data_IF_010218273675
#
_entry.id   IF_010218273675
#
_cell.length_a   1.000
_cell.length_b   1.000
_cell.length_c   1.000
_cell.angle_alpha   90.00
_cell.angle_beta   90.00
_cell.angle_gamma   90.00
#
_symmetry.space_group_name_H-M   'P 1'
#
loop_
_entity.id
_entity.type
_entity.pdbx_description
1 polymer ?
#
# COMPACT_ATOMS: atom_id res chain seq x y z
N UNK A 1 16.94 -75.80 4.61
CA UNK A 1 16.28 -74.57 4.84
C UNK A 1 16.08 -73.65 3.26
N UNK A 2 14.84 -73.95 3.03
CA UNK A 2 13.51 -73.35 2.24
C UNK A 2 13.64 -72.11 2.49
N UNK A 3 14.35 -71.12 1.58
CA UNK A 3 13.32 -69.84 1.93
C UNK A 3 11.86 -69.55 1.51
N UNK A 4 10.92 -70.04 1.80
CA UNK A 4 9.45 -69.37 0.91
C UNK A 4 9.61 -68.03 0.97
N UNK A 5 9.81 -67.56 -0.06
CA UNK A 5 9.56 -66.20 -0.58
C UNK A 5 8.35 -66.29 -0.65
N UNK A 6 7.16 -65.47 -0.01
CA UNK A 6 5.81 -65.03 -0.21
C UNK A 6 5.34 -64.44 -1.12
N UNK A 7 4.96 -64.92 -1.92
CA UNK A 7 4.94 -63.86 -3.51
C UNK A 7 3.32 -62.76 -2.95
N UNK A 8 2.61 -63.00 -1.80
CA UNK A 8 1.83 -61.86 -1.55
C UNK A 8 2.16 -60.91 -1.08
N UNK A 9 3.16 -59.97 -0.68
CA UNK A 9 3.13 -59.27 -0.21
C UNK A 9 3.93 -57.98 -1.41
N UNK A 10 4.58 -58.37 -2.95
CA UNK A 10 4.90 -57.70 -3.63
C UNK A 10 3.39 -57.54 -4.87
N UNK A 11 2.63 -58.26 -4.93
CA UNK A 11 1.45 -58.21 -5.33
C UNK A 11 0.44 -57.31 -4.62
N UNK A 12 0.08 -56.87 -2.98
CA UNK A 12 -0.25 -56.45 -2.74
C UNK A 12 0.46 -54.82 -2.36
N UNK A 13 2.00 -54.71 -2.44
CA UNK A 13 2.69 -53.80 -2.90
C UNK A 13 2.38 -52.88 -4.42
N UNK A 14 2.36 -53.71 -5.26
CA UNK A 14 1.98 -53.23 -6.56
C UNK A 14 0.25 -53.12 -6.85
N UNK A 15 -0.72 -53.31 -6.72
CA UNK A 15 -1.89 -52.80 -6.08
C UNK A 15 -1.66 -51.73 -5.05
N UNK A 16 -1.19 -51.79 -4.31
CA UNK A 16 -1.03 -50.56 -3.37
C UNK A 16 -0.53 -49.04 -4.23
N UNK A 17 0.28 -49.37 -5.05
CA UNK A 17 1.13 -48.26 -6.13
C UNK A 17 0.32 -48.08 -6.76
N UNK A 18 -0.37 -49.17 -7.09
CA UNK A 18 -1.62 -48.56 -8.24
C UNK A 18 -2.71 -47.63 -8.04
N UNK A 19 -3.03 -48.25 -7.14
CA UNK A 19 -4.11 -47.27 -6.16
C UNK A 19 -4.17 -45.81 -5.78
N UNK A 20 -2.44 -46.15 -5.11
CA UNK A 20 -2.23 -44.63 -4.80
C UNK A 20 -1.66 -43.89 -6.45
N UNK A 21 -1.18 -44.23 -7.25
CA UNK A 21 -1.52 -43.13 -8.72
C UNK A 21 -2.33 -43.09 -9.50
N UNK A 22 -3.94 -43.69 -9.37
CA UNK A 22 -4.76 -43.53 -9.72
C UNK A 22 -5.59 -42.20 -8.93
N UNK A 23 -5.57 -42.48 -7.62
CA UNK A 23 -5.67 -41.36 -6.30
C UNK A 23 -5.14 -40.05 -6.86
N UNK A 24 -4.07 -39.89 -7.26
CA UNK A 24 -3.13 -39.17 -8.13
C UNK A 24 -3.86 -38.32 -8.99
N UNK A 25 -3.96 -39.00 -9.76
CA UNK A 25 -4.66 -38.69 -11.25
C UNK A 25 -5.65 -38.34 -11.11
N UNK A 26 -6.43 -38.40 -10.00
CA UNK A 26 -8.31 -38.01 -9.78
C UNK A 26 -7.76 -36.39 -8.93
N UNK A 27 -6.87 -36.38 -8.24
CA UNK A 27 -6.63 -35.34 -7.38
C UNK A 27 -6.35 -34.55 -8.48
N UNK A 28 -5.44 -34.52 -8.85
CA UNK A 28 -4.63 -33.93 -9.70
C UNK A 28 -5.79 -33.26 -11.49
N UNK A 29 -6.45 -34.84 -11.37
CA UNK A 29 -7.56 -33.74 -12.78
C UNK A 29 -8.84 -33.35 -11.92
N UNK A 30 -8.83 -33.15 -10.83
CA UNK A 30 -10.10 -32.37 -10.22
C UNK A 30 -9.59 -31.24 -9.73
N UNK A 31 -8.00 -31.05 -9.24
CA UNK A 31 -7.84 -29.66 -8.98
C UNK A 31 -7.39 -28.90 -10.39
N UNK A 32 -7.27 -29.49 -11.42
CA UNK A 32 -6.59 -28.43 -12.95
C UNK A 32 -8.52 -28.06 -13.08
N UNK A 33 -9.93 -28.47 -12.60
CA UNK A 33 -10.73 -28.19 -13.16
C UNK A 33 -10.59 -26.80 -12.25
N UNK A 34 -11.10 -26.96 -10.81
CA UNK A 34 -11.40 -25.99 -9.91
C UNK A 34 -10.17 -24.97 -10.73
N UNK A 35 -8.98 -25.01 -10.55
CA UNK A 35 -8.06 -23.78 -10.91
C UNK A 35 -8.26 -22.94 -12.03
N UNK A 36 -8.61 -23.84 -13.45
CA UNK A 36 -9.35 -23.09 -14.60
C UNK A 36 -10.84 -22.47 -13.79
N UNK A 37 -11.43 -22.93 -13.36
CA UNK A 37 -12.80 -22.05 -12.64
C UNK A 37 -12.22 -21.17 -11.90
N UNK A 38 -11.33 -20.95 -11.02
CA UNK A 38 -11.00 -19.95 -10.40
C UNK A 38 -10.14 -18.75 -11.40
N UNK A 39 -9.07 -19.05 -12.61
CA UNK A 39 -9.01 -18.49 -13.07
C UNK A 39 -10.21 -18.12 -14.29
N UNK A 40 -11.32 -18.19 -14.57
CA UNK A 40 -12.43 -18.34 -15.07
C UNK A 40 -13.05 -16.85 -14.70
N UNK A 41 -13.46 -17.25 -12.93
CA UNK A 41 -14.06 -16.35 -11.47
C UNK A 41 -13.47 -15.17 -11.55
N UNK A 42 -11.75 -15.34 -11.81
CA UNK A 42 -11.22 -13.86 -11.20
C UNK A 42 -11.19 -13.51 -12.91
N UNK A 43 -11.65 -13.55 -13.71
CA UNK A 43 -11.67 -12.89 -15.21
C UNK A 43 -13.42 -12.13 -14.71
N UNK A 44 -14.09 -13.01 -14.29
CA UNK A 44 -15.30 -12.38 -14.71
C UNK A 44 -15.96 -11.30 -13.28
N UNK A 45 -15.13 -11.69 -12.13
CA UNK A 45 -14.59 -10.68 -11.24
C UNK A 45 -14.10 -9.08 -11.37
N UNK A 46 -13.01 -9.31 -12.34
CA UNK A 46 -12.17 -8.14 -13.27
C UNK A 46 -13.24 -7.60 -13.65
N UNK A 47 -14.17 -8.29 -14.91
CA UNK A 47 -15.37 -7.76 -15.48
C UNK A 47 -16.16 -6.65 -15.03
N UNK A 48 -16.38 -7.68 -13.85
CA UNK A 48 -17.71 -6.75 -13.26
C UNK A 48 -17.42 -5.77 -12.44
N UNK A 49 -16.04 -5.81 -11.79
CA UNK A 49 -15.45 -4.66 -11.18
C UNK A 49 -14.97 -2.94 -12.31
N UNK A 50 -14.79 -3.40 -13.59
CA UNK A 50 -14.07 -2.60 -14.49
C UNK A 50 -15.88 -2.05 -15.12
N UNK A 51 -16.87 -2.60 -15.10
CA UNK A 51 -18.32 -2.34 -14.80
C UNK A 51 -19.30 -1.14 -14.11
N UNK A 52 -18.51 -1.65 -12.74
CA UNK A 52 -18.84 -0.78 -11.68
C UNK A 52 -18.08 0.37 -11.96
N UNK A 53 -17.34 0.52 -12.86
CA UNK A 53 -16.16 2.41 -12.78
C UNK A 53 -15.25 2.09 -11.79
N UNK A 54 -14.68 0.58 -11.22
CA UNK A 54 -13.63 0.37 -10.50
C UNK A 54 -13.44 1.06 -9.03
N UNK A 55 -14.65 0.79 -8.32
CA UNK A 55 -14.60 1.47 -6.98
C UNK A 55 -13.55 0.91 -6.33
N UNK A 56 -13.20 1.69 -5.19
CA UNK A 56 -12.45 1.70 -4.02
C UNK A 56 -12.86 -0.04 -3.36
N UNK A 57 -11.32 -0.76 -3.36
CA UNK A 57 -11.32 -2.28 -2.85
C UNK A 57 -11.49 -1.83 -1.21
N UNK A 58 -12.58 -1.74 -0.60
CA UNK A 58 -12.63 -1.24 0.67
C UNK A 58 -13.77 -2.52 1.29
N UNK A 59 -13.49 -3.03 2.51
CA UNK A 59 -14.55 -3.52 3.69
C UNK A 59 -15.34 -2.70 3.95
N UNK A 60 -15.13 -1.69 4.33
CA UNK A 60 -15.84 -0.65 4.90
C UNK A 60 -16.85 0.20 3.93
N UNK A 61 -18.26 0.44 4.74
CA UNK A 61 -18.87 1.73 3.96
C UNK A 61 -18.32 3.21 3.90
N UNK A 62 -18.89 3.70 3.08
CA UNK A 62 -17.99 5.30 3.41
C UNK A 62 -18.92 6.03 2.61
N UNK A 63 -19.02 7.44 2.99
CA UNK A 63 -19.43 8.75 2.09
C UNK A 63 -18.32 9.62 1.45
N UNK A 64 -18.85 10.14 0.65
CA UNK A 64 -18.32 10.72 -0.17
C UNK A 64 -18.29 12.09 0.76
N UNK A 65 -17.13 12.94 1.48
CA UNK A 65 -16.80 14.39 2.24
C UNK A 65 -16.53 15.62 1.10
N UNK A 66 -15.45 15.65 0.24
CA UNK A 66 -15.16 16.07 -1.07
C UNK A 66 -14.58 15.54 -2.22
N UNK A 67 -15.07 16.05 -3.54
CA UNK A 67 -14.97 15.50 -4.82
C UNK A 67 -13.77 16.24 -5.67
N UNK A 68 -12.34 16.13 -5.49
CA UNK A 68 -11.95 16.77 -6.00
C UNK A 68 -12.26 17.55 -7.52
N UNK A 69 -12.69 16.51 -8.43
CA UNK A 69 -12.65 16.79 -9.59
C UNK A 69 -14.09 17.83 -9.67
N UNK A 70 -15.11 18.34 -8.66
CA UNK A 70 -15.64 19.53 -8.33
C UNK A 70 -14.78 21.13 -7.89
N UNK A 71 -13.50 20.73 -8.18
CA UNK A 71 -12.51 21.80 -7.23
C UNK A 71 -12.60 22.81 -8.71
N UNK A 72 -11.96 24.31 -8.52
CA UNK A 72 -11.45 24.92 -9.78
C UNK A 72 -10.57 24.51 -10.20
N UNK A 73 -9.26 23.98 -9.46
CA UNK A 73 -8.18 22.58 -10.63
C UNK A 73 -8.91 21.74 -10.33
N UNK A 74 -9.52 20.99 -10.79
CA UNK A 74 -10.08 19.56 -10.92
C UNK A 74 -9.06 18.22 -10.99
N UNK A 75 -8.94 17.46 -9.98
CA UNK A 75 -8.23 16.64 -9.81
C UNK A 75 -9.13 15.16 -9.35
N UNK A 76 -8.46 13.74 -9.88
CA UNK A 76 -8.92 12.93 -9.83
C UNK A 76 -8.66 12.05 -8.24
N UNK A 77 -9.05 12.77 -7.80
CA UNK A 77 -9.06 12.71 -5.77
C UNK A 77 -10.22 13.02 -4.93
N UNK A 78 -10.58 12.13 -4.14
CA UNK A 78 -11.84 12.53 -3.28
C UNK A 78 -11.06 12.08 -1.92
N UNK A 79 -11.69 12.72 -0.83
CA UNK A 79 -11.94 12.65 0.43
C UNK A 79 -13.22 11.89 0.80
N UNK A 80 -13.39 10.91 1.48
CA UNK A 80 -14.37 9.78 1.84
C UNK A 80 -14.24 9.87 3.50
N UNK A 81 -15.32 9.48 3.92
CA UNK A 81 -15.48 9.16 5.61
C UNK A 81 -15.81 7.57 5.70
N UNK A 82 -14.90 7.00 6.45
CA UNK A 82 -15.13 5.24 6.75
C UNK A 82 -15.72 5.55 7.60
N UNK A 83 -17.22 4.70 7.41
CA UNK A 83 -18.41 4.22 7.89
C UNK A 83 -18.21 2.98 8.78
N UNK A 84 -18.07 2.80 10.48
CA UNK A 84 -18.45 2.00 10.84
C UNK A 84 -19.52 1.29 11.66
N UNK A 85 -19.92 0.32 10.63
CA UNK A 85 -21.34 -0.48 10.75
C UNK A 85 -21.06 -1.71 11.24
N UNK A 86 -19.87 -1.66 11.27
CA UNK A 86 -19.65 -3.58 11.87
C UNK A 86 -20.19 -3.56 13.05
N UNK A 87 -20.89 -5.07 13.27
CA UNK A 87 -21.84 -5.48 14.50
C UNK A 87 -20.79 -5.43 15.89
N UNK A 88 -21.04 -5.54 17.27
CA UNK A 88 -20.31 -5.68 18.17
C UNK A 88 -19.92 -7.25 18.49
N UNK A 89 -20.30 -8.08 17.42
CA UNK A 89 -19.49 -9.62 17.44
C UNK A 89 -17.95 -9.59 16.51
N UNK A 90 -18.55 -8.59 15.59
CA UNK A 90 -17.58 -8.44 14.36
C UNK A 90 -16.65 -7.67 14.84
N UNK A 91 -16.22 -6.81 16.05
CA UNK A 91 -15.18 -6.19 16.65
C UNK A 91 -14.61 -6.61 17.27
N UNK A 92 -13.36 -6.91 16.95
CA UNK A 92 -12.30 -7.71 18.23
C UNK A 92 -12.29 -7.20 19.05
N UNK A 93 -12.22 -8.26 20.31
CA UNK A 93 -11.87 -7.69 21.81
C UNK A 93 -10.90 -6.50 21.92
N UNK A 94 -10.61 -5.00 21.75
CA UNK A 94 -9.76 -4.32 21.74
C UNK A 94 -9.04 -5.24 23.26
N UNK A 95 -7.67 -5.27 23.11
CA UNK A 95 -6.75 -6.11 23.98
C UNK A 95 -6.40 -4.38 24.44
N UNK A 96 -7.43 -3.93 24.98
CA UNK A 96 -6.80 -2.44 25.41
C UNK A 96 -5.74 -2.67 26.76
N UNK A 97 -4.35 -2.51 26.94
CA UNK A 97 -3.49 -2.73 27.24
C UNK A 97 -3.90 -2.27 28.74
N UNK A 98 -4.31 -3.08 29.77
CA UNK A 98 -4.69 -2.31 30.92
C UNK A 98 -4.19 -1.26 31.48
N UNK A 99 -2.86 -1.14 31.47
CA UNK A 99 -1.57 -0.38 32.30
C UNK A 99 -2.22 0.75 31.47
N UNK A 100 -2.53 1.42 30.46
CA UNK A 100 -2.68 2.46 29.90
C UNK A 100 -3.77 2.44 30.31
N UNK A 101 -5.17 1.85 30.06
CA UNK A 101 -6.48 2.52 31.25
C UNK A 101 -6.40 2.51 32.26
N UNK A 102 -5.89 2.21 33.28
CA UNK A 102 -5.54 2.66 34.48
C UNK A 102 -5.14 4.11 34.86
N UNK A 103 -4.37 4.69 33.89
CA UNK A 103 -4.26 6.10 34.15
C UNK A 103 -4.61 7.38 33.88
N UNK A 104 -6.26 6.49 32.99
CA UNK A 104 -7.14 8.08 32.77
C UNK A 104 -8.34 7.58 33.11
N UNK A 105 -8.40 6.75 33.98
CA UNK A 105 -10.00 6.86 35.23
C UNK A 105 -10.27 7.99 36.10
N UNK A 106 -9.55 9.30 36.17
CA UNK A 106 -9.68 10.12 36.75
C UNK A 106 -10.26 11.52 35.92
N UNK A 107 -11.74 11.65 36.12
CA UNK A 107 -12.21 12.78 35.93
C UNK A 107 -11.91 13.70 34.88
N UNK A 108 -11.59 13.99 34.11
CA UNK A 108 -11.36 14.98 32.88
C UNK A 108 -12.34 14.38 31.71
N UNK A 109 -12.87 15.25 30.85
CA UNK A 109 -13.71 14.78 29.61
C UNK A 109 -12.59 14.26 28.44
N UNK A 110 -13.32 12.98 28.59
CA UNK A 110 -12.31 12.51 27.28
C UNK A 110 -12.28 12.92 26.38
N UNK A 111 -10.57 13.32 26.09
CA UNK A 111 -10.48 14.28 24.94
C UNK A 111 -11.18 13.48 23.41
N UNK A 112 -11.85 14.30 22.23
CA UNK A 112 -11.71 14.00 21.16
C UNK A 112 -10.89 13.47 20.52
N UNK A 113 -11.08 12.19 20.19
CA UNK A 113 -10.59 11.35 19.59
C UNK A 113 -10.07 12.47 18.23
N UNK A 114 -8.62 12.03 18.02
CA UNK A 114 -7.77 12.41 16.87
C UNK A 114 -8.39 12.35 15.71
N UNK A 115 -8.77 12.98 14.26
CA UNK A 115 -8.88 11.46 12.76
C UNK A 115 -7.77 11.46 12.48
N UNK A 116 -8.33 10.44 11.94
CA UNK A 116 -7.06 9.74 11.79
C UNK A 116 -7.38 9.69 9.80
N UNK A 117 -6.49 10.43 8.56
CA UNK A 117 -6.46 10.17 7.25
C UNK A 117 -5.59 9.32 6.73
N UNK A 118 -5.87 7.85 5.96
CA UNK A 118 -4.79 7.20 5.08
C UNK A 118 -4.89 7.63 3.45
N UNK A 119 -3.99 8.24 3.30
CA UNK A 119 -3.94 8.03 1.77
C UNK A 119 -3.66 6.90 1.55
N UNK A 120 -4.07 6.51 -0.27
CA UNK A 120 -3.53 5.55 -0.67
C UNK A 120 -2.55 5.92 -1.41
N UNK A 121 -1.67 4.82 -2.17
CA UNK A 121 -0.32 5.10 -3.09
C UNK A 121 -0.88 5.17 -4.55
N UNK A 122 -0.49 5.72 -5.43
CA UNK A 122 -0.62 5.80 -6.73
C UNK A 122 0.48 5.09 -7.29
N UNK A 123 0.40 3.87 -7.31
CA UNK A 123 1.27 2.94 -7.68
C UNK A 123 1.11 1.79 -8.92
N UNK A 124 -0.07 2.44 -9.27
CA UNK A 124 -0.42 1.91 -10.90
C UNK A 124 -1.87 0.92 -10.57
N UNK A 125 -1.97 0.77 -9.19
CA UNK A 125 -3.41 -0.55 -9.07
C UNK A 125 -4.78 0.74 -8.58
N UNK A 126 -5.71 0.38 -8.43
CA UNK A 126 -6.89 1.24 -7.61
C UNK A 126 -7.11 1.51 -6.24
N UNK A 127 -7.29 2.25 -5.43
CA UNK A 127 -7.37 2.49 -3.98
C UNK A 127 -7.81 0.97 -3.38
N UNK A 128 -7.06 0.90 -2.30
CA UNK A 128 -8.13 0.03 -1.35
C UNK A 128 -6.78 -0.53 0.16
N UNK A 129 -5.50 -0.12 -0.08
CA UNK A 129 -4.54 -0.05 0.91
C UNK A 129 -5.03 0.50 1.88
N UNK A 130 -4.77 -0.52 2.75
CA UNK A 130 -4.91 -0.27 4.46
C UNK A 130 -6.19 -0.29 4.35
N UNK A 131 -7.27 -0.53 3.80
CA UNK A 131 -8.92 -1.21 4.04
C UNK A 131 -9.46 -2.67 3.70
N UNK A 132 -8.77 -3.10 2.45
CA UNK A 132 -9.24 -4.11 2.27
C UNK A 132 -9.96 -4.98 2.38
N UNK A 133 -9.61 -5.14 4.16
CA UNK A 133 -10.00 -6.36 5.14
C UNK A 133 -10.29 -5.74 6.67
N UNK A 134 -10.98 -6.10 6.90
CA UNK A 134 -11.87 -5.40 8.34
C UNK A 134 -10.52 -5.54 9.27
N UNK A 135 -9.78 -6.21 9.08
CA UNK A 135 -8.51 -6.87 10.02
C UNK A 135 -7.25 -5.82 9.48
N UNK A 136 -7.47 -4.41 9.27
CA UNK A 136 -6.62 -3.79 8.72
C UNK A 136 -6.19 -2.35 9.23
N UNK A 137 -5.57 -1.68 9.09
CA UNK A 137 -5.15 -0.24 9.54
C UNK A 137 -6.21 0.80 9.74
N UNK A 138 -7.34 0.93 8.69
CA UNK A 138 -8.60 1.54 9.11
C UNK A 138 -9.40 0.61 10.27
N UNK A 139 -9.40 -0.72 10.35
CA UNK A 139 -9.87 -1.62 11.03
C UNK A 139 -9.94 -1.51 12.62
N UNK A 140 -8.52 -1.27 12.58
CA UNK A 140 -7.34 -1.31 14.05
C UNK A 140 -8.12 0.22 14.72
N UNK A 141 -7.75 1.63 13.33
CA UNK A 141 -8.70 2.82 13.91
C UNK A 141 -9.53 2.81 14.48
N UNK A 142 -10.60 2.15 13.61
CA UNK A 142 -12.26 2.31 14.06
C UNK A 142 -12.02 1.52 15.70
N UNK A 143 -11.83 0.39 15.58
CA UNK A 143 -11.70 -0.42 16.78
C UNK A 143 -10.93 0.65 18.17
N UNK A 144 -10.38 1.42 18.01
CA UNK A 144 -9.55 2.35 18.63
C UNK A 144 -10.85 4.00 19.27
N UNK A 145 -11.58 4.01 17.99
CA UNK A 145 -12.75 5.02 18.05
C UNK A 145 -12.49 6.41 17.36
N UNK A 146 -11.34 5.90 16.35
CA UNK A 146 -10.97 7.32 15.75
C UNK A 146 -12.06 7.43 14.72
N UNK A 147 -11.95 8.50 14.44
CA UNK A 147 -12.91 8.64 13.16
C UNK A 147 -11.76 8.83 11.87
N UNK A 148 -12.51 8.03 10.67
CA UNK A 148 -11.24 7.82 9.87
C UNK A 148 -11.41 8.05 8.47
N UNK A 149 -10.47 8.85 8.13
CA UNK A 149 -10.47 9.13 6.69
C UNK A 149 -9.78 8.33 5.41
N UNK A 150 -10.02 8.19 4.28
CA UNK A 150 -9.56 8.16 3.01
C UNK A 150 -9.65 8.90 1.94
N UNK A 151 -8.47 9.04 1.27
CA UNK A 151 -7.95 9.30 0.07
C UNK A 151 -8.31 8.65 -0.44
N UNK A 152 -9.06 8.84 -1.35
CA UNK A 152 -9.36 7.83 -3.11
C UNK A 152 -8.97 8.45 -4.07
N UNK A 153 -8.57 8.18 -5.58
CA UNK A 153 -8.60 8.66 -6.61
C UNK A 153 -9.48 7.68 -7.62
N UNK A 154 -9.38 7.85 -8.73
CA UNK A 154 -10.41 7.25 -9.77
C UNK A 154 -9.59 7.07 -11.16
N UNK A 155 -10.03 5.87 -11.84
CA UNK A 155 -9.41 5.72 -12.60
C UNK A 155 -8.75 6.17 -13.63
N UNK A 156 -9.22 7.10 -14.16
CA UNK A 156 -8.89 7.93 -15.12
C UNK A 156 -8.40 9.29 -15.19
N UNK A 157 -7.10 10.10 -15.18
CA UNK A 157 -6.66 11.23 -14.64
C UNK A 157 -7.67 12.30 -15.08
N UNK A 158 -7.54 13.65 -14.25
CA UNK A 158 -8.06 15.13 -14.64
C UNK A 158 -7.00 15.77 -16.06
N UNK A 159 -7.43 16.08 -17.17
CA UNK A 159 -6.58 15.98 -18.43
C UNK A 159 -5.25 17.12 -17.85
N UNK A 160 -5.27 17.85 -17.26
CA UNK A 160 -4.29 18.81 -16.93
C UNK A 160 -3.89 18.60 -15.24
N UNK A 161 -3.88 17.37 -14.74
CA UNK A 161 -3.92 17.55 -13.09
C UNK A 161 -2.12 17.00 -13.57
N UNK A 162 -1.72 17.80 -12.08
CA UNK A 162 -0.53 17.71 -11.92
C UNK A 162 0.05 17.06 -10.59
N UNK A 163 1.09 16.86 -9.72
CA UNK A 163 1.44 15.85 -8.94
C UNK A 163 1.06 17.55 -7.79
N UNK A 164 1.49 18.96 -8.15
CA UNK A 164 1.56 19.90 -7.63
C UNK A 164 -0.19 20.20 -7.14
N UNK A 165 -1.41 19.92 -7.98
CA UNK A 165 -2.81 19.74 -8.48
C UNK A 165 -3.21 19.15 -6.99
N UNK A 166 -2.97 17.30 -7.30
CA UNK A 166 -3.03 16.60 -6.55
C UNK A 166 -2.68 17.33 -4.54
N UNK A 167 -1.30 17.58 -4.76
CA UNK A 167 -0.85 18.07 -3.45
C UNK A 167 -1.91 19.39 -3.12
N UNK A 168 -2.20 20.12 -3.47
CA UNK A 168 -3.50 21.01 -2.98
C UNK A 168 -4.53 20.69 -2.33
N UNK A 169 -4.50 19.32 -3.41
CA UNK A 169 -6.19 18.99 -3.13
C UNK A 169 -6.28 18.54 -2.06
N UNK A 170 -5.02 17.83 -1.38
CA UNK A 170 -4.58 16.59 -0.34
C UNK A 170 -5.01 18.07 0.82
N UNK A 171 -4.13 18.54 0.77
CA UNK A 171 -3.98 19.28 1.92
C UNK A 171 -5.32 20.51 2.32
N UNK A 172 -6.79 20.61 1.30
CA UNK A 172 -7.49 20.87 1.27
C UNK A 172 -8.34 19.90 1.83
N UNK A 173 -7.88 18.93 1.64
CA UNK A 173 -8.64 17.47 2.51
C UNK A 173 -8.63 17.31 4.03
N UNK A 174 -7.13 17.54 4.46
CA UNK A 174 -7.02 17.59 5.32
C UNK A 174 -7.40 18.90 5.97
N UNK A 175 -7.62 19.92 5.34
CA UNK A 175 -8.54 21.26 6.19
C UNK A 175 -10.09 21.17 6.55
N UNK A 176 -10.70 20.02 5.66
CA UNK A 176 -12.08 19.79 5.82
C UNK A 176 -11.65 18.48 7.05
N UNK A 177 -11.12 17.86 7.39
CA UNK A 177 -11.09 17.02 8.00
C UNK A 177 -10.64 17.32 9.57
N UNK A 178 -9.87 18.70 9.54
CA UNK A 178 -9.58 19.47 11.15
C UNK A 178 -10.98 20.67 11.13
N UNK A 179 -11.85 20.83 9.85
CA UNK A 179 -12.74 21.87 10.57
C UNK A 179 -14.23 21.01 10.42
N UNK A 180 -13.83 19.81 10.50
CA UNK A 180 -15.06 18.29 11.47
C UNK A 180 -14.84 18.56 12.42
N UNK A 181 -13.43 18.29 12.82
CA UNK A 181 -13.42 17.75 14.51
C UNK A 181 -12.73 19.39 15.27
N UNK A 182 -13.25 20.42 15.16
CA UNK A 182 -12.98 21.38 15.53
C UNK A 182 -12.10 21.31 17.48
N UNK A 183 -12.55 20.00 17.80
CA UNK A 183 -12.09 20.25 19.27
C UNK A 183 -11.77 18.36 19.22
N UNK A 184 -10.85 18.18 18.52
CA UNK A 184 -9.97 17.07 18.22
C UNK A 184 -8.78 17.59 17.93
N UNK A 185 -7.45 16.76 18.42
CA UNK A 185 -6.31 17.33 17.59
C UNK A 185 -5.59 17.43 16.45
N UNK A 186 -5.17 17.76 15.34
CA UNK A 186 -4.50 18.10 14.35
C UNK A 186 -5.05 16.71 13.88
N UNK A 187 -5.40 16.16 12.34
CA UNK A 187 -5.34 14.62 11.87
C UNK A 187 -4.20 14.42 11.77
N UNK A 188 -3.69 12.93 12.06
CA UNK A 188 -3.03 11.86 11.68
C UNK A 188 -2.82 11.76 10.26
N UNK A 189 -1.53 11.34 9.71
CA UNK A 189 -1.37 11.25 8.21
C UNK A 189 -0.93 9.67 8.21
N UNK A 190 -1.56 8.81 7.66
CA UNK A 190 -0.97 7.56 7.32
C UNK A 190 -0.55 7.61 5.71
N UNK A 191 0.87 7.09 5.16
CA UNK A 191 0.95 7.56 4.05
C UNK A 191 1.67 6.10 3.75
N UNK A 192 0.93 5.20 2.84
CA UNK A 192 1.61 3.56 2.74
C UNK A 192 1.70 3.61 1.18
N UNK A 193 3.41 2.84 1.28
CA UNK A 193 3.89 2.60 -0.01
C UNK A 193 4.27 4.29 -0.61
N UNK A 194 4.11 4.37 -1.73
CA UNK A 194 3.87 5.52 -2.50
C UNK A 194 3.43 6.85 -2.16
N UNK A 195 2.32 6.68 -1.06
CA UNK A 195 1.90 7.68 -0.62
C UNK A 195 2.37 7.86 0.36
N UNK A 196 3.55 7.84 1.41
CA UNK A 196 4.45 8.31 1.76
C UNK A 196 5.32 9.61 1.67
N UNK A 197 5.67 9.70 0.10
CA UNK A 197 6.24 10.57 -0.24
C UNK A 197 5.04 11.40 -0.29
N UNK A 198 3.94 11.14 -1.23
CA UNK A 198 2.81 12.34 -1.24
C UNK A 198 2.73 12.84 0.22
N UNK A 199 2.24 12.14 1.37
CA UNK A 199 2.36 12.72 2.79
C UNK A 199 3.41 13.57 3.17
N UNK A 200 4.83 12.98 2.72
CA UNK A 200 5.59 13.79 3.48
C UNK A 200 5.96 15.23 2.73
N UNK A 201 5.02 15.23 1.37
CA UNK A 201 5.14 16.74 0.75
C UNK A 201 4.16 17.59 1.51
N UNK A 202 3.09 17.24 2.08
CA UNK A 202 2.30 17.66 3.19
C UNK A 202 2.40 18.05 3.80
N UNK A 203 3.79 17.50 4.95
CA UNK A 203 3.78 17.75 6.29
C UNK A 203 4.91 18.53 6.09
N UNK A 204 6.06 18.28 5.13
CA UNK A 204 6.79 19.58 4.94
C UNK A 204 6.70 21.06 4.53
N UNK A 205 5.43 20.89 3.28
CA UNK A 205 5.01 22.20 3.07
C UNK A 205 3.71 23.15 4.09
N UNK A 206 3.25 22.32 4.48
CA UNK A 206 2.00 22.72 5.76
C UNK A 206 1.90 22.04 6.50
N UNK A 207 2.64 22.09 8.06
CA UNK A 207 3.20 21.38 8.72
C UNK A 207 1.60 21.80 9.89
N UNK A 208 1.92 22.89 9.60
CA UNK A 208 -0.08 24.04 10.25
C UNK A 208 -1.20 22.47 9.99
N UNK A 209 -1.57 21.79 9.01
CA UNK A 209 -2.74 21.59 9.01
C UNK A 209 -2.46 19.62 9.25
N UNK A 210 -1.37 19.43 9.15
CA UNK A 210 -0.82 17.78 9.90
C UNK A 210 -0.45 17.33 11.41
N UNK A 211 -1.21 16.65 12.04
CA UNK A 211 -0.57 16.23 12.91
C UNK A 211 0.56 14.94 12.69
N UNK A 212 0.83 13.90 13.81
CA UNK A 212 1.63 13.16 13.69
C UNK A 212 1.38 12.50 12.07
N UNK A 213 2.81 11.97 11.45
CA UNK A 213 2.77 11.21 9.87
C UNK A 213 3.03 10.02 10.43
N UNK A 214 2.78 9.28 9.49
CA UNK A 214 3.01 7.64 9.85
C UNK A 214 3.71 7.28 8.50
N UNK A 215 5.01 7.10 8.03
CA UNK A 215 5.24 6.17 6.38
C UNK A 215 5.57 5.12 6.41
N UNK A 216 4.54 4.20 5.74
CA UNK A 216 4.53 2.33 5.66
C UNK A 216 5.41 1.94 4.59
N UNK A 217 6.38 0.84 4.65
CA UNK A 217 7.12 0.68 4.06
C UNK A 217 7.33 2.15 2.49
N UNK A 218 7.49 2.89 3.17
CA UNK A 218 7.17 4.16 2.09
C UNK A 218 8.53 4.75 1.34
N UNK A 219 8.90 4.84 0.24
CA UNK A 219 9.92 5.41 -0.27
C UNK A 219 10.18 6.64 -0.39
N UNK A 220 11.47 7.67 0.71
CA UNK A 220 11.32 8.49 0.57
C UNK A 220 13.17 8.81 -0.07
N UNK A 221 14.32 7.88 -0.30
CA UNK A 221 15.37 7.89 -0.56
C UNK A 221 15.46 6.57 -1.86
N UNK A 222 15.01 7.11 -2.59
CA UNK A 222 15.17 5.95 -3.61
C UNK A 222 16.31 5.70 -4.38
N UNK A 223 17.46 6.10 -3.97
CA UNK A 223 18.44 5.62 -4.18
C UNK A 223 18.97 4.96 -2.70
N UNK A 224 18.46 5.02 -2.10
CA UNK A 224 19.17 4.30 -0.63
C UNK A 224 18.84 2.55 -0.44
N UNK A 225 19.98 2.20 -0.10
CA UNK A 225 20.41 0.22 -0.12
C UNK A 225 21.69 0.37 -0.61
N UNK A 226 21.78 -1.42 -0.84
CA UNK A 226 23.13 -1.77 -1.36
C UNK A 226 23.36 -1.15 -2.85
N UNK A 227 24.52 -1.40 -2.93
CA UNK A 227 25.16 -0.77 -4.81
C UNK A 227 24.77 -1.71 -5.35
N UNK A 228 23.85 -1.83 -6.46
CA UNK A 228 23.48 -2.94 -7.83
C UNK A 228 22.02 -3.39 -6.85
N UNK A 229 21.72 -3.53 -6.24
CA UNK A 229 20.25 -3.77 -5.20
C UNK A 229 19.02 -2.83 -5.32
N UNK A 230 18.95 -1.42 -6.19
CA UNK A 230 18.19 -1.23 -6.46
C UNK A 230 17.58 -1.30 -7.86
N UNK A 231 16.86 -2.09 -8.62
CA UNK A 231 16.28 -2.00 -9.52
C UNK A 231 16.04 -0.53 -10.55
N UNK A 232 15.66 0.11 -9.70
CA UNK A 232 14.56 1.61 -10.11
C UNK A 232 15.76 2.44 -10.66
N UNK A 233 17.07 2.55 -9.51
CA UNK A 233 18.16 3.74 -9.71
C UNK A 233 19.22 3.03 -11.35
N UNK A 234 19.11 1.66 -11.28
CA UNK A 234 20.02 1.14 -12.53
C UNK A 234 18.87 1.38 -13.74
N UNK A 235 17.38 0.64 -13.61
CA UNK A 235 16.49 1.31 -15.18
C UNK A 235 16.91 2.46 -14.95
N UNK A 236 16.95 3.62 -14.96
CA UNK A 236 17.27 4.67 -15.09
C UNK A 236 18.04 5.48 -15.91
N UNK A 237 19.64 4.71 -15.14
CA UNK A 237 20.42 5.00 -16.14
C UNK A 237 20.84 4.46 -16.85
N UNK A 238 20.46 2.70 -17.43
CA UNK A 238 20.97 2.27 -18.16
C UNK A 238 20.00 2.34 -19.10
N UNK A 239 18.88 3.08 -19.12
CA UNK A 239 17.62 3.11 -19.74
C UNK A 239 17.83 4.36 -20.52
N UNK A 240 18.80 5.46 -19.89
CA UNK A 240 19.22 7.13 -20.12
C UNK A 240 18.24 7.74 -19.82
N UNK A 241 17.14 7.88 -19.02
CA UNK A 241 15.99 8.63 -18.37
C UNK A 241 15.05 7.90 -18.49
N UNK A 242 13.89 8.37 -18.43
CA UNK A 242 12.81 8.33 -18.36
C UNK A 242 11.86 8.29 -19.96
N UNK A 243 12.51 8.18 -20.80
CA UNK A 243 11.90 7.98 -22.43
C UNK A 243 11.11 7.13 -22.35
N UNK A 244 11.21 5.86 -21.65
CA UNK A 244 10.62 4.69 -21.80
C UNK A 244 9.07 4.91 -21.43
N UNK A 245 9.27 5.98 -20.35
CA UNK A 245 7.78 6.08 -19.28
C UNK A 245 7.03 6.96 -20.43
N UNK A 246 7.72 8.10 -21.32
CA UNK A 246 7.17 9.05 -22.29
C UNK A 246 6.78 8.21 -23.68
N UNK A 247 7.53 7.07 -24.14
CA UNK A 247 6.82 6.44 -24.90
C UNK A 247 5.60 5.72 -24.75
N UNK A 248 5.58 5.32 -23.35
CA UNK A 248 4.61 4.57 -22.98
C UNK A 248 3.11 5.15 -22.56
N UNK A 249 3.61 6.73 -22.57
CA UNK A 249 2.43 7.67 -22.71
C UNK A 249 2.00 8.36 -23.89
N UNK A 250 3.02 8.28 -24.80
CA UNK A 250 2.78 8.54 -26.19
C UNK A 250 1.50 7.73 -27.22
N UNK A 251 1.95 5.92 -26.66
CA UNK A 251 1.08 5.14 -27.12
C UNK A 251 -0.21 4.83 -25.96
N UNK A 252 -0.24 5.61 -25.33
CA UNK A 252 -1.77 5.79 -24.22
C UNK A 252 -2.41 7.32 -24.20
N UNK A 253 -2.11 7.79 -25.34
CA UNK A 253 -2.56 9.12 -25.98
C UNK A 253 -2.26 10.13 -24.94
N UNK A 254 -1.20 10.29 -24.17
CA UNK A 254 -1.19 11.36 -22.95
C UNK A 254 -1.44 10.71 -21.48
N UNK A 255 -2.31 9.69 -21.82
CA UNK A 255 -2.24 8.48 -20.24
C UNK A 255 -1.29 8.17 -20.51
N UNK A 256 -0.66 7.18 -18.81
CA UNK A 256 0.21 6.31 -18.73
C UNK A 256 -1.09 5.16 -17.96
N UNK A 257 -0.57 4.11 -18.68
CA UNK A 257 -1.59 2.55 -18.12
C UNK A 257 -0.25 2.41 -16.77
N UNK A 258 -1.20 2.24 -15.50
CA UNK A 258 -0.30 1.60 -14.45
C UNK A 258 -0.39 0.59 -14.05
N UNK A 259 -0.31 -0.53 -15.30
CA UNK A 259 0.14 -2.17 -15.33
C UNK A 259 1.32 -1.96 -15.64
N UNK A 260 2.19 -0.87 -16.39
CA UNK A 260 3.18 -0.96 -17.07
C UNK A 260 4.19 -0.61 -15.33
N UNK A 261 3.38 -0.01 -14.23
CA UNK A 261 4.16 0.27 -13.57
C UNK A 261 4.11 -0.86 -12.17
N UNK A 262 2.47 -1.70 -12.08
CA UNK A 262 3.04 -2.52 -11.57
C UNK A 262 3.76 -3.52 -12.06
N UNK A 263 3.87 -3.99 -13.27
CA UNK A 263 4.47 -4.86 -14.06
C UNK A 263 6.17 -4.86 -13.64
N UNK A 264 6.66 -3.17 -13.32
CA UNK A 264 7.99 -3.16 -12.87
C UNK A 264 8.55 -3.21 -11.07
N UNK A 265 7.17 -3.71 -10.66
CA UNK A 265 6.95 -4.71 -9.01
C UNK A 265 7.11 -6.03 -9.50
N UNK A 266 6.22 -6.01 -10.10
CA UNK A 266 6.12 -8.12 -10.40
C UNK A 266 7.72 -9.06 -11.17
N UNK A 267 8.34 -7.50 -11.55
CA UNK A 267 9.67 -8.23 -11.85
C UNK A 267 10.86 -8.27 -10.82
N UNK A 268 10.42 -7.89 -10.10
CA UNK A 268 11.54 -7.97 -9.02
C UNK A 268 11.15 -9.29 -8.32
N UNK A 269 10.19 -10.21 -8.34
CA UNK A 269 10.65 -11.55 -8.34
C UNK A 269 9.78 -12.22 -9.23
N UNK A 270 10.47 -12.36 -10.29
CA UNK A 270 10.01 -13.73 -11.72
C UNK A 270 9.33 -14.92 -11.04
N UNK A 271 10.17 -15.30 -10.18
CA UNK A 271 9.76 -16.70 -9.47
C UNK A 271 8.24 -16.46 -9.29
N UNK A 272 8.09 -15.65 -7.87
CA UNK A 272 6.81 -15.90 -7.40
C UNK A 272 5.37 -15.32 -9.32
N UNK A 273 5.85 -13.74 -9.34
CA UNK A 273 4.99 -13.89 -10.62
C UNK A 273 4.73 -14.86 -11.78
N UNK A 274 5.70 -15.31 -12.48
CA UNK A 274 5.65 -16.42 -13.29
C UNK A 274 5.16 -17.97 -13.23
N UNK A 275 5.45 -18.40 -11.78
CA UNK A 275 5.56 -19.49 -11.86
C UNK A 275 4.95 -19.71 -10.12
N UNK A 276 5.48 -19.39 -8.71
CA UNK A 276 5.24 -20.07 -7.77
C UNK A 276 3.44 -19.65 -7.47
N UNK A 277 2.94 -18.29 -7.40
CA UNK A 277 1.63 -17.51 -7.15
C UNK A 277 0.99 -18.45 -8.12
N UNK A 278 0.70 -18.84 -9.23
CA UNK A 278 -0.81 -19.48 -10.14
C UNK A 278 -0.03 -21.27 -9.41
N UNK A 279 1.20 -21.63 -9.34
CA UNK A 279 1.16 -22.98 -8.42
C UNK A 279 0.88 -22.97 -7.34
N UNK A 280 0.49 -22.17 -6.48
CA UNK A 280 1.07 -22.42 -5.20
C UNK A 280 -1.26 -22.42 -4.78
N UNK A 281 -1.60 -21.61 -5.89
CA UNK A 281 -3.03 -21.30 -6.42
C UNK A 281 -3.90 -22.89 -6.59
N UNK A 282 -2.53 -23.50 -7.32
CA UNK A 282 -3.21 -24.82 -8.09
C UNK A 282 -3.04 -25.94 -7.04
N UNK A 283 -2.00 -25.95 -6.34
CA UNK A 283 -1.69 -26.90 -5.35
C UNK A 283 -2.75 -26.72 -3.77
N UNK A 284 -3.07 -25.53 -3.78
CA UNK A 284 -3.84 -25.46 -1.92
C UNK A 284 -5.43 -24.57 -2.98
N UNK A 285 -5.81 -25.49 -3.82
CA UNK A 285 -6.74 -24.58 -4.86
C UNK A 285 -8.40 -24.70 -3.72
N UNK A 286 -8.05 -25.75 -2.57
CA UNK A 286 -9.22 -26.09 -1.58
C UNK A 286 -9.59 -24.96 -0.50
N UNK A 287 -8.63 -24.15 -0.45
CA UNK A 287 -8.19 -22.84 0.89
C UNK A 287 -7.77 -21.62 0.07
N UNK A 288 -7.25 -21.61 -1.35
CA UNK A 288 -6.64 -20.51 -1.52
C UNK A 288 -7.69 -19.66 -2.28
N UNK A 289 -8.19 -20.54 -3.32
CA UNK A 289 -9.15 -19.77 -4.10
C UNK A 289 -9.77 -18.19 -3.70
N UNK A 290 -10.24 -18.15 -2.45
CA UNK A 290 -11.21 -17.07 -2.01
C UNK A 290 -10.35 -15.67 -2.07
N UNK A 291 -9.26 -15.89 -1.15
CA UNK A 291 -8.17 -15.22 -1.33
C UNK A 291 -7.52 -14.84 -2.48
N UNK A 292 -7.07 -15.91 -3.23
CA UNK A 292 -6.64 -15.26 -4.70
C UNK A 292 -8.04 -14.17 -5.07
N UNK A 293 -8.82 -15.03 -5.09
CA UNK A 293 -10.12 -14.03 -6.40
C UNK A 293 -10.06 -12.23 -5.28
N UNK A 294 -9.75 -12.51 -4.09
CA UNK A 294 -10.11 -10.95 -3.54
C UNK A 294 -8.90 -10.32 -3.68
N UNK A 295 -7.73 -10.76 -3.54
CA UNK A 295 -6.50 -10.16 -3.72
C UNK A 295 -6.15 -9.68 -5.26
N UNK A 296 -6.47 -10.30 -6.22
CA UNK A 296 -6.62 -10.28 -7.69
C UNK A 296 -7.74 -9.57 -7.69
N UNK A 297 -8.78 -8.79 -7.62
CA UNK A 297 -9.41 -7.77 -7.75
C UNK A 297 -9.06 -6.56 -7.62
N UNK A 298 -8.11 -6.32 -6.37
CA UNK A 298 -7.20 -5.02 -6.25
C UNK A 298 -6.28 -4.79 -7.35
N UNK A 299 -5.26 -6.30 -7.08
CA UNK A 299 -4.28 -6.03 -8.16
C UNK A 299 -4.31 -5.94 -9.36
N UNK A 300 -4.87 -5.99 -9.90
CA UNK A 300 -5.47 -6.92 -11.54
C UNK A 300 -6.20 -4.99 -12.08
N UNK A 301 -6.66 -4.35 -10.84
CA UNK A 301 -7.31 -3.56 -10.97
C UNK A 301 -6.71 -1.66 -11.66
N UNK A 302 -6.03 -1.91 -12.73
CA UNK A 302 -4.97 -0.82 -12.89
C UNK A 302 -5.67 0.61 -13.07
N UNK A 303 -5.12 1.55 -12.78
CA UNK A 303 -5.28 2.78 -12.92
C UNK A 303 -4.84 3.63 -13.50
N UNK A 304 -4.58 4.57 -14.30
CA UNK A 304 -4.03 5.63 -15.23
C UNK A 304 -3.46 6.71 -14.29
N UNK A 305 -2.65 7.23 -15.12
CA UNK A 305 -2.34 8.45 -14.87
C UNK A 305 -1.99 9.62 -15.75
N UNK A 306 -1.94 10.95 -15.94
CA UNK A 306 -1.69 11.71 -16.94
C UNK A 306 -0.17 11.28 -16.89
N UNK A 307 0.54 12.25 -18.78
CA UNK A 307 1.94 12.38 -18.26
C UNK A 307 2.82 13.13 -17.45
N UNK A 308 2.29 14.69 -17.27
CA UNK A 308 3.11 15.12 -16.03
C UNK A 308 3.02 14.64 -14.52
N UNK A 309 1.81 13.81 -14.60
CA UNK A 309 2.16 13.03 -12.91
C UNK A 309 3.44 12.01 -12.69
N UNK A 310 3.10 11.07 -14.11
CA UNK A 310 4.15 9.55 -13.82
C UNK A 310 5.78 10.21 -14.58
N UNK A 311 5.57 11.53 -15.09
CA UNK A 311 7.61 12.32 -15.44
C UNK A 311 7.35 12.78 -14.07
N UNK A 312 6.79 13.06 -13.43
CA UNK A 312 7.09 13.85 -11.75
C UNK A 312 7.75 12.82 -10.99
N UNK A 313 7.02 11.69 -10.88
CA UNK A 313 6.99 10.54 -10.05
C UNK A 313 8.71 9.83 -10.76
N UNK A 314 8.77 9.81 -11.86
CA UNK A 314 9.86 8.85 -12.37
C UNK A 314 11.14 9.82 -12.59
N UNK A 315 10.95 11.10 -13.18
CA UNK A 315 12.12 11.46 -13.10
C UNK A 315 12.57 12.55 -11.66
N UNK A 316 11.68 13.24 -10.56
CA UNK A 316 12.28 13.55 -9.68
C UNK A 316 12.17 12.78 -8.63
N UNK A 317 11.51 11.46 -8.83
CA UNK A 317 11.90 10.60 -7.21
C UNK A 317 12.63 9.77 -7.44
N UNK A 318 12.37 8.75 -8.51
CA UNK A 318 12.56 7.29 -9.03
C UNK A 318 14.47 7.61 -9.69
N UNK A 319 14.75 8.44 -10.64
CA UNK A 319 15.69 8.98 -11.21
C UNK A 319 16.57 9.61 -10.06
N UNK A 320 15.87 10.99 -9.80
CA UNK A 320 16.56 11.96 -9.51
C UNK A 320 16.77 12.10 -8.29
N UNK A 321 15.59 11.75 -7.17
CA UNK A 321 15.77 11.31 -5.99
C UNK A 321 15.95 12.63 -5.11
N UNK A 322 15.15 13.43 -5.59
CA UNK A 322 15.12 14.84 -5.58
C UNK A 322 14.43 15.22 -4.31
N UNK A 323 13.51 14.14 -3.31
CA UNK A 323 13.36 14.65 -2.25
C UNK A 323 14.02 14.60 -1.22
N UNK A 324 15.06 13.68 -0.61
CA UNK A 324 15.70 13.27 0.17
C UNK A 324 17.08 13.96 -0.21
N UNK A 325 16.87 14.92 -1.35
CA UNK A 325 17.93 15.89 -1.53
C UNK A 325 17.59 17.19 -1.33
N UNK A 326 16.56 17.82 -0.92
CA UNK A 326 15.79 18.71 -0.40
C UNK A 326 15.87 20.02 -1.44
N UNK A 327 15.86 19.36 -2.45
CA UNK A 327 15.51 20.10 -4.37
C UNK A 327 14.77 19.78 -5.07
N UNK A 328 13.81 19.18 -4.42
CA UNK A 328 12.45 18.64 -5.47
C UNK A 328 11.24 20.00 -5.29
N UNK A 329 11.34 20.59 -6.59
CA UNK A 329 10.28 21.08 -7.03
C UNK A 329 8.92 20.63 -7.40
N UNK A 330 7.64 21.08 -6.43
CA UNK A 330 6.52 20.99 -6.84
C UNK A 330 6.07 21.41 -7.64
N UNK A 331 6.08 22.95 -7.69
CA UNK A 331 6.09 23.91 -9.01
C UNK A 331 6.91 24.64 -9.11
N UNK A 332 6.93 26.08 -9.59
CA UNK A 332 8.48 26.48 -10.27
C UNK A 332 8.75 27.96 -8.66
N UNK A 333 7.89 27.60 -7.99
CA UNK A 333 8.25 28.54 -6.83
C UNK A 333 8.27 27.66 -5.47
N UNK A 334 8.18 26.24 -5.46
CA UNK A 334 7.73 25.66 -4.30
C UNK A 334 8.80 24.84 -4.36
N UNK A 335 10.01 24.66 -3.13
CA UNK A 335 11.09 23.59 -2.62
C UNK A 335 10.44 22.93 -1.98
N UNK A 336 10.68 21.87 -1.75
CA UNK A 336 10.47 21.02 -0.52
C UNK A 336 11.33 20.80 0.37
N UNK A 337 10.88 21.23 1.76
CA UNK A 337 12.42 20.86 2.35
C UNK A 337 11.80 19.78 3.55
N UNK A 338 12.10 18.73 3.63
CA UNK A 338 11.95 17.79 5.02
C UNK A 338 12.10 18.12 6.33
N UNK A 339 13.27 19.45 6.40
CA UNK A 339 13.25 20.09 7.72
C UNK A 339 12.10 20.62 8.33
N UNK A 340 11.33 20.93 7.34
CA UNK A 340 10.11 21.74 8.04
C UNK A 340 9.21 20.58 8.76
N UNK A 341 9.37 19.97 8.87
CA UNK A 341 8.27 19.12 9.96
C UNK A 341 8.24 19.35 11.22
N UNK A 342 7.08 19.39 11.41
CA UNK A 342 6.91 19.92 13.36
C UNK A 342 6.32 18.81 13.77
N UNK A 343 5.61 17.93 13.27
CA UNK A 343 5.14 16.94 14.25
C UNK A 343 5.88 15.66 14.14
N UNK A 344 5.55 14.80 15.17
CA UNK A 344 5.85 13.41 15.34
C UNK A 344 5.95 12.57 14.02
N UNK A 345 7.16 11.91 13.48
CA UNK A 345 7.20 10.61 12.32
C UNK A 345 7.25 9.37 12.73
N UNK A 346 6.57 8.48 12.29
CA UNK A 346 6.61 7.15 12.35
C UNK A 346 6.80 6.69 11.24
N UNK A 347 7.84 5.95 10.93
CA UNK A 347 8.48 5.02 9.69
C UNK A 347 8.36 3.40 10.53
N UNK A 348 7.50 2.98 9.75
CA UNK A 348 7.28 1.93 9.72
C UNK A 348 8.34 0.71 8.48
N UNK A 349 9.12 0.00 7.98
CA UNK A 349 9.98 -0.64 7.23
C UNK A 349 10.23 -2.11 7.56
N UNK A 350 10.58 -2.97 6.70
CA UNK A 350 10.97 -4.05 6.77
C UNK A 350 11.77 -4.87 6.05
N UNK A 351 12.47 -5.86 6.59
CA UNK A 351 14.07 -6.04 6.07
C UNK A 351 13.25 -7.42 4.72
N UNK A 352 12.53 -8.13 4.78
CA UNK A 352 11.66 -8.57 3.98
C UNK A 352 11.01 -7.87 2.70
N UNK A 353 10.81 -6.49 2.82
CA UNK A 353 10.37 -5.63 1.78
C UNK A 353 11.96 -5.47 0.66
N UNK A 354 11.14 -5.98 -0.88
CA UNK A 354 11.71 -6.21 -1.92
C UNK A 354 11.89 -4.92 -2.95
N UNK A 355 10.25 -4.23 -2.57
CA UNK A 355 10.03 -3.15 -3.04
C UNK A 355 10.80 -1.81 -2.04
N UNK A 356 10.07 -1.44 -1.18
CA UNK A 356 10.87 -0.12 -0.11
C UNK A 356 11.75 -1.28 0.76
N UNK A 357 12.76 -1.68 0.39
CA UNK A 357 13.60 -1.94 1.57
C UNK A 357 13.83 -0.37 2.64
N UNK A 358 14.75 -1.30 3.83
CA UNK A 358 14.67 -0.48 5.08
C UNK A 358 15.33 0.74 4.81
N UNK A 359 16.42 0.55 3.89
CA UNK A 359 17.45 1.96 3.61
C UNK A 359 16.72 2.83 2.62
N UNK A 360 15.76 2.52 1.64
CA UNK A 360 14.81 3.60 1.04
C UNK A 360 14.34 4.12 1.42
N UNK A 361 13.05 3.62 3.14
CA UNK A 361 12.39 4.38 3.98
C UNK A 361 13.38 5.17 5.18
N UNK A 362 14.60 5.20 5.12
CA UNK A 362 15.21 5.12 6.86
C UNK A 362 16.11 6.05 6.26
N UNK A 363 16.88 6.41 4.81
CA UNK A 363 18.40 7.14 4.84
C UNK A 363 18.39 8.51 4.55
N UNK A 364 17.02 9.11 4.21
CA UNK A 364 16.36 10.38 4.18
C UNK A 364 16.75 10.91 5.81
N UNK A 365 16.19 10.21 6.58
CA UNK A 365 17.05 10.56 7.70
C UNK A 365 17.75 11.07 8.25
N UNK A 366 18.94 10.73 7.81
CA UNK A 366 20.60 11.35 8.05
C UNK A 366 20.72 12.12 7.14
N UNK A 367 20.30 11.88 6.21
CA UNK A 367 20.41 12.98 5.07
C UNK A 367 20.24 14.10 5.04
N UNK A 368 18.59 14.44 5.25
CA UNK A 368 18.44 15.30 5.77
C UNK A 368 18.51 16.40 7.31
N UNK A 369 18.70 15.55 8.03
CA UNK A 369 19.29 16.10 9.49
C UNK A 369 20.82 16.08 9.72
N UNK A 370 21.49 15.08 9.12
CA UNK A 370 22.98 14.88 9.21
C UNK A 370 23.40 14.25 10.94
N UNK A 371 22.76 14.73 11.31
CA UNK A 371 23.01 14.02 13.06
C UNK A 371 22.07 13.72 14.33
N UNK A 372 22.23 13.11 14.80
CA UNK A 372 21.07 13.33 15.73
C UNK A 372 20.70 14.06 16.90
N UNK A 373 22.27 14.96 16.80
CA UNK A 373 21.79 16.21 17.37
C UNK A 373 20.84 17.47 16.66
N UNK A 374 21.48 17.40 15.55
CA UNK A 374 20.52 18.31 14.64
C UNK A 374 18.81 17.85 14.68
N UNK A 375 18.64 16.38 14.75
CA UNK A 375 17.59 16.03 15.11
C UNK A 375 16.76 16.70 16.65
N UNK A 376 17.34 16.83 17.71
CA UNK A 376 16.89 17.31 18.71
C UNK A 376 16.99 18.52 18.79
N UNK A 377 17.85 19.36 18.04
CA UNK A 377 18.19 21.33 17.88
C UNK A 377 16.29 21.46 17.22
N UNK A 378 16.24 20.72 16.04
CA UNK A 378 15.05 21.05 15.35
C UNK A 378 13.46 20.64 16.19
N UNK A 379 13.72 20.17 17.48
CA UNK A 379 12.96 19.54 17.97
C UNK A 379 12.07 18.48 17.55
N UNK A 380 12.66 17.53 16.67
CA UNK A 380 11.97 16.61 15.68
C UNK A 380 11.99 15.33 16.39
N UNK A 381 10.60 14.33 16.38
CA UNK A 381 11.03 13.13 17.22
C UNK A 381 10.45 12.37 15.89
N UNK A 382 11.54 10.65 15.52
CA UNK A 382 11.28 10.34 14.54
C UNK A 382 11.41 9.22 15.64
N UNK A 383 10.42 8.19 15.23
CA UNK A 383 10.23 6.81 15.68
C UNK A 383 9.81 5.68 14.60
N UNK A 384 11.27 4.90 14.39
CA UNK A 384 11.32 4.12 13.42
C UNK A 384 10.88 2.42 14.26
N UNK A 385 10.54 1.54 13.44
CA UNK A 385 10.08 0.35 13.33
C UNK A 385 10.48 -0.72 12.39
N UNK A 386 11.46 -1.49 12.46
CA UNK A 386 12.22 -2.54 11.06
C UNK A 386 11.97 -4.16 11.45
N UNK A 387 10.96 -4.45 10.78
CA UNK A 387 10.26 -5.77 11.17
C UNK A 387 11.43 -6.68 10.19
N UNK A 388 11.86 -7.91 10.33
CA UNK A 388 12.83 -8.37 10.12
C UNK A 388 12.00 -9.06 9.00
N UNK A 389 11.12 -9.99 8.73
CA UNK A 389 10.83 -10.58 7.76
C UNK A 389 8.96 -10.53 6.47
N UNK A 390 8.65 -9.61 6.65
CA UNK A 390 7.22 -9.55 6.43
C UNK A 390 8.18 -8.33 4.90
N UNK A 391 7.08 -9.22 3.91
CA UNK A 391 7.08 -8.47 2.82
C UNK A 391 6.28 -7.21 2.34
N UNK A 392 6.86 -6.61 1.63
CA UNK A 392 5.79 -5.16 1.25
C UNK A 392 4.49 -5.20 1.14
N UNK A 393 3.54 -5.95 0.46
CA UNK A 393 1.83 -6.16 0.80
C UNK A 393 1.86 -6.44 1.89
N UNK A 394 2.19 -7.28 2.91
CA UNK A 394 2.28 -7.97 3.82
C UNK A 394 2.13 -6.86 5.01
N UNK A 395 2.98 -5.51 4.90
CA UNK A 395 2.37 -4.39 5.88
C UNK A 395 1.37 -3.70 5.86
N UNK A 396 0.51 -4.02 4.44
CA UNK A 396 -0.83 -2.92 4.63
C UNK A 396 -1.73 -3.96 4.50
N UNK A 397 -1.68 -5.33 4.42
CA UNK A 397 -2.51 -6.18 3.91
C UNK A 397 -3.24 -7.60 4.92
N UNK A 398 -2.08 -7.52 5.68
CA UNK A 398 -1.90 -8.39 6.66
C UNK A 398 -2.26 -7.64 8.56
N UNK A 399 -3.54 -7.92 8.45
CA UNK A 399 -3.86 -7.45 9.72
C UNK A 399 -3.32 -8.29 10.95
N UNK A 400 -2.27 -9.18 10.66
CA UNK A 400 -1.56 -10.08 11.99
C UNK A 400 -0.34 -9.17 11.77
N UNK A 401 0.10 -8.45 11.04
CA UNK A 401 1.18 -7.26 11.39
C UNK A 401 0.86 -6.01 12.08
N UNK A 402 -0.69 -5.75 11.39
CA UNK A 402 -0.76 -4.28 12.52
C UNK A 402 -1.36 -4.26 13.42
N UNK A 403 -1.39 -5.65 14.10
CA UNK A 403 -1.87 -6.44 15.95
C UNK A 403 -0.49 -6.44 16.48
N UNK A 404 0.93 -6.84 15.58
CA UNK A 404 2.26 -7.22 16.52
C UNK A 404 3.16 -5.59 16.68
N UNK A 405 2.96 -5.70 17.69
CA UNK A 405 3.79 -3.96 18.61
C UNK A 405 4.98 -4.37 18.50
#
# INVERSE_FOLDING_TARGET
MMNQITPISGFAQALQGSFSTLEYLVDRTQRTFLFWDALRKRGNNYLAHLRAGQPPVLVFDYDMVLDGRTFAQPVNYSLIRILDRRSEKDTPPVQADRRLTRKYEAAEPVPAKRPIVVIDPRAGHGPGIGGSKVNSQIGVALDYGHPVYFVMFYVDPEPAQTIADVHAAEIRFLEEVAARHPAAPKPAVIGNCQAGWAAALIGADRPDVTGPMVFNGSPLSYWGGVQGANPMRYKGGLWGGAWLTSFWCDLGKGQFDGANLVAGFEDLNPANTYWEKLYHVFSNIDTEENRFLEFEKWWGGFFKMNTAEIHFIVESLFIGNELEQGVLHLDKEKVINLKNFKEPIIVFASGGDNITPPPQALNWIKKVYGSVDEIKNHGQVIVYMVHQKVGHLGIFVSGKVARKE
#
